data_IF_400722887695
#
_entry.id   IF_400722887695
#
_cell.length_a   1.000
_cell.length_b   1.000
_cell.length_c   1.000
_cell.angle_alpha   90.00
_cell.angle_beta   90.00
_cell.angle_gamma   90.00
#
_symmetry.space_group_name_H-M   'P 1'
#
loop_
_entity.id
_entity.type
_entity.pdbx_description
1 polymer ?
#
# COMPACT_ATOMS: atom_id res chain seq x y z
N UNK A 1 13.28 -0.34 11.97
CA UNK A 1 12.21 -1.09 10.66
C UNK A 1 11.85 0.35 10.11
N UNK A 2 11.98 0.70 9.08
CA UNK A 2 11.87 1.53 8.19
C UNK A 2 10.13 1.50 7.58
N UNK A 3 9.36 2.79 7.79
CA UNK A 3 7.55 3.16 7.42
C UNK A 3 7.68 3.77 7.08
N UNK A 4 6.99 3.97 5.48
CA UNK A 4 6.44 4.62 4.36
C UNK A 4 5.43 5.13 4.50
N UNK A 5 4.62 6.06 4.38
CA UNK A 5 3.55 6.07 4.09
C UNK A 5 3.25 6.51 2.19
N UNK A 6 2.60 5.63 2.21
CA UNK A 6 2.42 6.01 0.40
C UNK A 6 1.19 6.86 0.01
N UNK A 7 1.87 7.16 -1.24
CA UNK A 7 1.23 8.48 -2.05
C UNK A 7 -0.03 8.38 -2.59
N UNK A 8 -1.27 8.82 -1.91
CA UNK A 8 -2.46 8.98 -2.90
C UNK A 8 -2.87 9.62 -3.98
N UNK A 9 -3.81 8.52 -4.34
CA UNK A 9 -4.47 8.84 -5.96
C UNK A 9 -5.79 8.63 -6.04
N UNK A 10 -6.28 9.66 -7.03
CA UNK A 10 -7.93 9.33 -7.18
C UNK A 10 -8.09 8.47 -8.08
N UNK A 11 -8.84 7.47 -8.03
CA UNK A 11 -9.52 6.04 -8.70
C UNK A 11 -9.11 6.26 -10.44
N UNK A 12 -9.39 7.49 -10.89
CA UNK A 12 -8.80 8.12 -12.45
C UNK A 12 -7.50 7.70 -12.71
N UNK A 13 -7.01 8.12 -11.80
CA UNK A 13 -5.18 7.83 -11.89
C UNK A 13 -4.86 5.95 -12.12
N UNK A 14 -5.69 5.60 -11.67
CA UNK A 14 -5.52 3.35 -11.82
C UNK A 14 -6.45 2.73 -12.55
N UNK A 15 -7.04 3.47 -13.55
CA UNK A 15 -8.40 3.02 -14.43
C UNK A 15 -7.51 1.97 -14.81
N UNK A 16 -8.19 0.78 -14.87
CA UNK A 16 -7.74 -0.36 -15.93
C UNK A 16 -6.16 -1.15 -15.12
N UNK A 17 -5.52 -0.44 -14.26
CA UNK A 17 -4.48 -1.05 -13.54
C UNK A 17 -5.06 -2.33 -12.52
N UNK A 18 -4.37 -3.06 -12.09
CA UNK A 18 -4.77 -4.36 -11.10
C UNK A 18 -4.56 -3.52 -9.50
N UNK A 19 -5.42 -3.58 -8.82
CA UNK A 19 -5.43 -2.87 -7.94
C UNK A 19 -5.92 -3.66 -6.50
N UNK A 20 -4.80 -4.05 -5.64
CA UNK A 20 -5.50 -5.04 -4.61
C UNK A 20 -6.12 -4.16 -3.95
N UNK A 21 -6.80 -5.03 -2.99
CA UNK A 21 -7.59 -5.06 -2.12
C UNK A 21 -7.52 -5.34 -0.54
N UNK A 22 -7.28 -4.39 0.18
CA UNK A 22 -6.62 -4.53 1.50
C UNK A 22 -8.20 -4.61 2.75
N UNK A 23 -8.18 -5.69 3.23
CA UNK A 23 -8.99 -6.39 4.36
C UNK A 23 -8.50 -5.26 5.36
N UNK A 24 -9.58 -4.52 6.83
CA UNK A 24 -9.49 -4.07 7.42
C UNK A 24 -8.42 -4.68 8.81
N UNK A 25 -7.25 -4.82 9.31
CA UNK A 25 -7.13 -5.31 9.94
C UNK A 25 -5.85 -6.60 9.97
N UNK A 26 -5.62 -6.61 8.47
CA UNK A 26 -5.26 -7.86 7.91
C UNK A 26 -4.05 -6.84 6.98
N UNK A 27 -2.61 -6.71 6.73
CA UNK A 27 -1.67 -6.50 5.59
C UNK A 27 -2.37 -7.25 4.34
N UNK A 28 -1.97 -6.64 3.25
CA UNK A 28 -2.21 -7.27 1.73
C UNK A 28 -1.16 -8.73 1.75
N UNK A 29 0.25 -8.02 2.11
CA UNK A 29 1.12 -8.92 1.86
C UNK A 29 2.06 -9.16 3.12
N UNK A 30 2.71 -10.02 3.92
CA UNK A 30 3.59 -10.07 4.81
C UNK A 30 4.46 -10.74 4.29
N UNK A 31 6.49 -10.02 4.30
CA UNK A 31 7.12 -10.75 3.61
C UNK A 31 8.44 -11.05 4.68
N UNK A 32 9.48 -10.81 4.60
CA UNK A 32 10.58 -11.56 5.58
C UNK A 32 11.82 -10.05 6.00
N UNK A 33 11.23 -9.37 4.58
CA UNK A 33 12.64 -8.02 4.60
C UNK A 33 11.97 -7.21 5.86
N UNK A 34 12.37 -5.82 5.65
CA UNK A 34 12.34 -4.87 7.02
C UNK A 34 11.75 -3.32 6.72
N UNK A 35 10.42 -3.55 5.39
CA UNK A 35 10.02 -2.11 5.29
C UNK A 35 8.62 -2.12 5.49
N UNK A 36 7.95 -1.72 5.58
CA UNK A 36 6.45 -1.27 6.25
C UNK A 36 6.26 -0.42 5.27
N UNK A 37 4.97 -0.89 4.41
CA UNK A 37 3.94 0.18 3.70
C UNK A 37 3.05 0.65 4.10
N UNK A 38 2.41 1.87 4.74
CA UNK A 38 1.04 2.36 5.38
C UNK A 38 0.59 2.98 4.26
N UNK A 39 -0.94 3.49 4.85
CA UNK A 39 -1.85 3.92 3.93
C UNK A 39 -1.39 5.38 4.03
N UNK A 40 -1.24 6.21 3.04
CA UNK A 40 -0.73 7.54 3.06
C UNK A 40 -2.16 8.42 4.02
N UNK A 41 -3.17 8.46 4.13
CA UNK A 41 -4.21 9.05 4.64
C UNK A 41 -4.60 8.48 5.97
N UNK A 42 -4.84 7.20 6.54
CA UNK A 42 -5.13 6.87 8.04
C UNK A 42 -3.93 5.82 8.48
N UNK A 43 -2.94 6.02 7.79
CA UNK A 43 -1.94 5.42 8.56
C UNK A 43 -1.68 3.62 8.91
N UNK A 44 -3.08 2.72 8.30
CA UNK A 44 -3.02 1.73 8.60
C UNK A 44 -1.97 1.01 7.91
N UNK A 45 -1.24 -0.20 7.91
CA UNK A 45 -0.84 -0.66 7.63
C UNK A 45 -1.01 -1.89 6.29
N UNK A 46 -0.45 -1.64 5.11
CA UNK A 46 -0.65 -2.19 3.97
C UNK A 46 -0.06 -3.49 3.59
N UNK A 47 1.52 -3.09 3.83
CA UNK A 47 2.66 -4.22 3.51
C UNK A 47 3.89 -4.46 4.78
N UNK A 48 3.62 -5.51 5.23
CA UNK A 48 4.88 -5.42 6.57
C UNK A 48 6.06 -6.74 6.37
N UNK A 49 6.86 -6.29 6.52
CA UNK A 49 8.29 -7.04 6.51
C UNK A 49 8.57 -7.24 5.12
N UNK A 50 8.37 -6.50 4.04
CA UNK A 50 8.28 -6.41 2.50
C UNK A 50 9.66 -6.05 2.08
N UNK A 51 10.59 -6.07 0.80
CA UNK A 51 11.61 -5.74 0.31
C UNK A 51 10.88 -4.51 -0.57
N UNK A 52 12.17 -3.32 -0.52
CA UNK A 52 11.51 -2.42 -2.03
C UNK A 52 10.96 -3.24 -3.19
N UNK A 53 11.44 -4.30 -3.28
CA UNK A 53 10.99 -4.51 -4.79
C UNK A 53 9.89 -5.21 -4.88
N UNK A 54 9.71 -5.84 -3.74
CA UNK A 54 8.51 -6.52 -3.19
C UNK A 54 7.03 -5.74 -3.32
N UNK A 55 7.43 -4.02 -2.95
CA UNK A 55 5.85 -3.12 -3.01
C UNK A 55 6.12 -1.98 -3.98
N UNK A 56 7.35 -2.01 -5.09
CA UNK A 56 7.32 -1.33 -5.93
C UNK A 56 6.17 -1.68 -6.79
N UNK A 57 5.37 -0.64 -7.36
CA UNK A 57 4.61 -0.39 -8.37
C UNK A 57 2.68 -1.27 -7.78
N UNK A 58 3.04 -1.30 -6.55
CA UNK A 58 1.94 -1.89 -6.36
C UNK A 58 0.62 -0.96 -6.11
N UNK A 59 -0.44 -0.96 -6.62
CA UNK A 59 -1.58 -0.37 -6.09
C UNK A 59 -2.20 -0.96 -4.99
N UNK A 60 -3.05 -0.05 -4.11
CA UNK A 60 -4.16 -1.10 -3.12
C UNK A 60 -5.22 0.09 -2.66
N UNK A 61 -6.36 -0.15 -2.78
CA UNK A 61 -7.14 0.25 -1.68
C UNK A 61 -7.06 -0.05 -0.03
N UNK A 62 -7.47 1.03 0.21
CA UNK A 62 -7.17 0.71 1.77
C UNK A 62 -8.68 0.18 2.42
N UNK A 63 -9.20 -0.83 2.70
CA UNK A 63 -10.06 -1.05 3.16
C UNK A 63 -10.58 -0.38 4.74
N UNK A 64 -9.59 0.10 4.83
CA UNK A 64 -10.47 1.03 6.51
C UNK A 64 -10.69 2.43 5.83
N UNK A 65 -10.01 3.36 5.00
CA UNK A 65 -10.23 4.66 4.94
C UNK A 65 -11.07 4.85 3.25
N UNK A 66 -10.64 3.44 2.53
CA UNK A 66 -11.38 3.62 0.95
C UNK A 66 -10.58 4.45 -0.09
N UNK A 67 -9.75 4.78 0.19
CA UNK A 67 -8.25 5.13 -0.42
C UNK A 67 -7.33 4.74 -0.99
N UNK A 68 -6.95 4.69 -2.27
CA UNK A 68 -5.74 4.12 -3.23
C UNK A 68 -4.60 4.37 -2.92
N UNK A 69 -3.98 3.65 -2.79
CA UNK A 69 -2.30 3.86 -2.49
C UNK A 69 -1.70 3.24 -3.22
N UNK A 70 -0.29 4.44 -3.89
CA UNK A 70 0.42 3.95 -4.43
C UNK A 70 2.00 3.94 -3.86
N UNK A 71 2.96 3.08 -4.73
CA UNK A 71 4.23 3.39 -3.68
C UNK A 71 4.62 4.81 -4.34
N UNK A 72 5.37 5.55 -2.92
CA UNK A 72 5.88 7.03 -2.81
C UNK A 72 6.98 7.05 -3.82
N UNK A 73 7.56 6.22 -4.50
CA UNK A 73 8.47 6.87 -5.23
C UNK A 73 8.54 6.37 -6.98
N UNK A 74 7.16 7.19 -7.09
CA UNK A 74 6.33 7.09 -8.46
C UNK A 74 5.87 8.29 -9.04
#
# INVERSE_FOLDING_TARGET
MPQFDMKIVPEAAVAGQDVLEHTAGTPVKTGESNETYRCGACKTKLFVNVSHHDAHGLIVKCGKCGKINTDPHH
#
